data_IF_498035726137
#
_entry.id   IF_498035726137
#
_cell.length_a   1.000
_cell.length_b   1.000
_cell.length_c   1.000
_cell.angle_alpha   90.00
_cell.angle_beta   90.00
_cell.angle_gamma   90.00
#
_symmetry.space_group_name_H-M   'P 1'
#
loop_
_entity.id
_entity.type
_entity.pdbx_description
1 polymer ?
#
# COMPACT_ATOMS: atom_id res chain seq x y z
N UNK A 1 28.40 10.52 -48.84
CA UNK A 1 29.05 10.24 -47.05
C UNK A 1 28.14 9.31 -46.61
N UNK A 2 28.83 8.33 -46.51
CA UNK A 2 28.20 6.48 -45.86
C UNK A 2 28.44 7.44 -44.11
N UNK A 3 27.50 7.83 -43.54
CA UNK A 3 27.18 7.99 -41.99
C UNK A 3 27.18 6.78 -41.15
N UNK A 4 27.94 6.44 -40.66
CA UNK A 4 28.27 5.41 -40.15
C UNK A 4 27.32 5.87 -38.74
N UNK A 5 25.99 4.83 -38.21
CA UNK A 5 25.78 4.63 -37.50
C UNK A 5 26.11 4.38 -35.95
N UNK A 6 26.11 5.69 -35.34
CA UNK A 6 26.55 5.86 -33.88
C UNK A 6 26.56 4.65 -32.87
N UNK A 7 27.36 4.55 -32.28
CA UNK A 7 27.38 3.35 -31.28
C UNK A 7 26.83 3.98 -29.71
N UNK A 8 26.40 2.79 -29.38
CA UNK A 8 25.47 3.16 -28.34
C UNK A 8 26.28 4.30 -27.20
N UNK A 9 27.29 4.24 -26.88
CA UNK A 9 28.40 5.03 -26.12
C UNK A 9 28.30 6.53 -26.58
N UNK A 10 28.66 6.59 -28.13
CA UNK A 10 28.98 7.68 -28.49
C UNK A 10 27.56 8.47 -28.96
N UNK A 11 26.31 7.41 -28.89
CA UNK A 11 24.90 8.43 -28.72
C UNK A 11 24.63 8.57 -27.15
N UNK A 12 25.22 8.11 -26.43
CA UNK A 12 24.89 8.41 -24.71
C UNK A 12 25.73 9.84 -24.31
N UNK A 13 27.28 10.23 -24.84
CA UNK A 13 27.90 11.13 -25.02
C UNK A 13 27.08 12.16 -25.92
N UNK A 14 27.13 12.11 -26.79
CA UNK A 14 26.25 13.19 -27.70
C UNK A 14 25.16 13.41 -26.86
N UNK A 15 24.62 12.84 -26.47
CA UNK A 15 22.64 13.72 -25.55
C UNK A 15 23.56 13.81 -23.91
N UNK A 16 24.36 13.54 -23.72
CA UNK A 16 24.89 14.38 -22.59
C UNK A 16 25.39 15.80 -22.43
N UNK A 17 26.51 15.95 -23.47
CA UNK A 17 26.81 17.35 -24.54
C UNK A 17 26.68 18.29 -25.26
N UNK A 18 25.11 17.53 -25.55
CA UNK A 18 24.54 18.02 -27.09
C UNK A 18 23.71 19.26 -26.61
N UNK A 19 24.24 20.15 -27.23
CA UNK A 19 22.89 21.77 -26.97
C UNK A 19 21.95 21.05 -27.97
N UNK A 20 20.36 21.91 -27.83
CA UNK A 20 19.22 21.94 -28.89
C UNK A 20 19.40 22.00 -30.53
N UNK A 21 20.73 22.93 -30.94
CA UNK A 21 20.98 23.03 -32.07
C UNK A 21 21.69 21.85 -32.94
N UNK A 22 22.52 21.32 -31.84
CA UNK A 22 23.16 19.94 -32.39
C UNK A 22 22.30 18.63 -32.70
N UNK A 23 21.41 18.83 -30.93
CA UNK A 23 20.56 17.63 -31.42
C UNK A 23 19.69 17.92 -32.41
N UNK A 24 19.06 18.98 -33.38
CA UNK A 24 18.38 19.42 -34.46
C UNK A 24 19.12 18.85 -35.63
N UNK A 25 20.40 19.17 -35.81
CA UNK A 25 21.15 18.65 -37.16
C UNK A 25 21.60 16.84 -36.69
N UNK A 26 21.76 16.41 -36.03
CA UNK A 26 22.06 14.84 -35.37
C UNK A 26 20.71 13.93 -35.82
N UNK A 27 19.19 14.57 -35.08
CA UNK A 27 18.35 13.55 -35.00
C UNK A 27 18.22 13.34 -36.77
N UNK A 28 18.03 14.01 -37.78
CA UNK A 28 17.54 13.15 -39.11
C UNK A 28 18.29 11.87 -39.27
N UNK A 29 19.75 12.13 -38.92
CA UNK A 29 20.71 11.32 -39.50
C UNK A 29 20.44 9.78 -38.80
N UNK A 30 19.65 9.91 -37.23
CA UNK A 30 19.53 9.12 -36.43
C UNK A 30 18.68 7.35 -36.79
N UNK A 31 18.82 6.37 -36.93
CA UNK A 31 18.02 5.20 -37.32
C UNK A 31 17.03 5.11 -36.34
N UNK A 32 15.97 4.19 -36.55
CA UNK A 32 14.93 4.07 -35.38
C UNK A 32 15.40 3.16 -34.42
N UNK A 33 16.25 2.35 -33.95
CA UNK A 33 16.82 1.81 -32.90
C UNK A 33 17.30 2.74 -32.07
N UNK A 34 18.15 3.48 -32.54
CA UNK A 34 18.53 4.99 -32.23
C UNK A 34 17.85 5.57 -31.17
N UNK A 35 16.73 6.20 -32.31
CA UNK A 35 15.73 6.99 -31.30
C UNK A 35 15.22 6.00 -30.23
N UNK A 36 14.89 5.04 -30.39
CA UNK A 36 14.43 4.53 -29.17
C UNK A 36 15.38 4.33 -28.22
N UNK A 37 16.85 4.30 -28.28
CA UNK A 37 18.15 4.30 -27.30
C UNK A 37 18.28 5.77 -26.95
N UNK A 38 17.92 6.73 -27.50
CA UNK A 38 17.93 8.39 -27.12
C UNK A 38 17.09 8.04 -25.66
N UNK A 39 15.44 7.62 -26.20
CA UNK A 39 14.73 7.84 -25.13
C UNK A 39 14.97 7.23 -23.77
N UNK A 40 15.33 5.90 -23.76
CA UNK A 40 15.86 4.73 -22.98
C UNK A 40 17.04 5.96 -22.14
N UNK A 41 18.70 6.36 -22.83
CA UNK A 41 19.30 6.66 -21.82
C UNK A 41 18.81 8.21 -21.52
N UNK A 42 17.51 9.03 -21.55
CA UNK A 42 17.38 10.37 -20.97
C UNK A 42 16.55 10.00 -19.90
N UNK A 43 16.52 8.51 -19.24
CA UNK A 43 15.50 7.99 -18.30
C UNK A 43 16.76 7.50 -17.50
N UNK A 44 17.66 6.22 -17.87
CA UNK A 44 18.89 5.70 -17.31
C UNK A 44 19.78 6.17 -16.57
N UNK A 45 20.07 7.68 -17.63
CA UNK A 45 21.63 7.81 -17.30
C UNK A 45 21.74 9.56 -16.91
N UNK A 46 21.00 9.85 -15.80
CA UNK A 46 20.79 11.31 -15.37
C UNK A 46 21.31 12.59 -16.20
N UNK A 47 20.71 12.08 -17.30
CA UNK A 47 21.04 13.84 -18.27
C UNK A 47 20.80 14.80 -17.92
N UNK A 48 21.69 16.20 -17.95
CA UNK A 48 21.36 17.26 -17.52
C UNK A 48 20.46 17.97 -18.84
N UNK A 49 19.04 18.50 -18.34
CA UNK A 49 17.90 18.84 -18.85
C UNK A 49 17.13 17.86 -20.11
N UNK A 50 17.47 16.53 -19.45
CA UNK A 50 16.52 15.06 -19.64
C UNK A 50 15.26 15.92 -20.37
N UNK A 51 14.12 16.30 -19.75
CA UNK A 51 13.03 17.05 -19.73
C UNK A 51 13.35 18.18 -21.77
N UNK A 52 13.88 19.15 -21.49
CA UNK A 52 14.31 19.91 -22.77
C UNK A 52 14.75 19.61 -23.98
N UNK A 53 15.35 18.01 -23.80
CA UNK A 53 16.34 17.34 -24.96
C UNK A 53 15.06 16.35 -25.32
N UNK A 54 14.00 16.16 -24.34
CA UNK A 54 12.93 15.04 -24.74
C UNK A 54 12.20 15.79 -25.52
N UNK A 55 11.80 16.78 -24.89
CA UNK A 55 11.15 18.01 -26.14
C UNK A 55 11.64 18.26 -27.26
N UNK A 56 12.64 18.83 -27.65
CA UNK A 56 13.17 19.13 -28.63
C UNK A 56 13.34 17.69 -29.75
N UNK A 57 13.80 16.46 -29.05
CA UNK A 57 13.44 15.22 -29.74
C UNK A 57 11.74 14.64 -30.42
N UNK A 58 11.33 15.44 -29.31
CA UNK A 58 9.75 15.56 -30.22
C UNK A 58 9.19 16.47 -31.03
N UNK A 59 9.70 17.43 -30.98
CA UNK A 59 9.81 18.40 -31.81
C UNK A 59 10.72 18.63 -33.20
N UNK A 60 11.59 17.66 -33.19
CA UNK A 60 11.99 17.36 -34.51
C UNK A 60 11.72 15.93 -35.26
N UNK A 61 11.22 15.06 -34.82
CA UNK A 61 10.88 13.99 -35.53
C UNK A 61 9.66 14.06 -35.62
N UNK A 62 9.76 14.06 -37.67
CA UNK A 62 7.98 14.46 -37.68
C UNK A 62 7.50 12.79 -38.39
N UNK A 63 8.04 12.32 -39.02
CA UNK A 63 7.77 10.64 -39.10
C UNK A 63 7.26 10.19 -37.95
N UNK A 64 6.04 9.20 -38.80
CA UNK A 64 5.15 8.36 -37.65
C UNK A 64 6.03 7.33 -37.35
N UNK A 65 6.71 6.37 -38.40
CA UNK A 65 7.11 5.22 -37.68
C UNK A 65 8.48 5.49 -37.10
N UNK A 66 9.32 6.72 -36.91
CA UNK A 66 10.33 7.08 -36.46
C UNK A 66 9.83 7.77 -34.74
N UNK A 67 8.63 8.27 -34.70
CA UNK A 67 7.98 8.87 -33.44
C UNK A 67 7.24 7.35 -32.79
N UNK A 68 6.72 6.29 -33.32
CA UNK A 68 6.47 5.38 -33.07
C UNK A 68 7.61 4.62 -32.01
N UNK A 69 8.79 4.47 -33.06
CA UNK A 69 10.34 3.87 -32.33
C UNK A 69 10.75 4.88 -31.23
N UNK A 70 10.67 5.82 -31.56
CA UNK A 70 10.86 6.71 -30.19
C UNK A 70 10.21 6.46 -28.87
N UNK A 71 8.77 5.76 -29.24
CA UNK A 71 7.94 6.03 -27.98
C UNK A 71 7.82 4.44 -27.16
N UNK A 72 8.62 3.63 -28.21
CA UNK A 72 9.08 1.82 -27.59
C UNK A 72 9.96 2.38 -27.07
N UNK A 73 10.66 3.81 -26.57
CA UNK A 73 11.70 3.35 -25.86
C UNK A 73 12.00 4.26 -24.33
N UNK A 74 10.58 4.91 -24.26
CA UNK A 74 9.75 5.94 -23.07
C UNK A 74 9.45 5.36 -21.86
N UNK A 75 10.23 5.71 -20.80
CA UNK A 75 9.13 5.49 -19.34
C UNK A 75 8.10 6.20 -19.18
N UNK A 76 7.88 6.02 -18.34
CA UNK A 76 6.16 6.27 -17.47
C UNK A 76 6.05 7.71 -17.23
N UNK A 77 7.72 8.27 -16.77
CA UNK A 77 7.64 9.89 -16.52
C UNK A 77 8.28 10.56 -17.78
N UNK A 78 8.78 10.07 -18.70
CA UNK A 78 9.00 10.46 -20.03
C UNK A 78 7.69 10.90 -20.59
N UNK A 79 6.86 9.89 -20.81
CA UNK A 79 5.45 9.84 -21.38
C UNK A 79 4.45 11.01 -20.96
N UNK A 80 4.33 10.75 -19.87
CA UNK A 80 3.90 12.21 -18.90
C UNK A 80 4.48 13.74 -19.25
N UNK A 81 5.93 13.78 -18.82
CA UNK A 81 6.68 15.21 -19.52
C UNK A 81 5.82 15.41 -20.72
N UNK A 82 6.09 14.05 -21.98
CA UNK A 82 5.47 14.59 -23.21
C UNK A 82 4.31 15.25 -23.39
N UNK A 83 3.43 14.62 -22.43
CA UNK A 83 1.46 14.84 -22.03
C UNK A 83 1.88 16.27 -21.86
N UNK A 84 2.37 16.36 -21.00
CA UNK A 84 2.77 18.04 -20.08
C UNK A 84 3.41 18.99 -21.54
N UNK A 85 4.17 18.50 -22.12
CA UNK A 85 4.35 19.56 -23.15
C UNK A 85 3.63 19.50 -24.56
N UNK A 86 3.30 18.60 -24.63
CA UNK A 86 1.66 18.92 -25.69
C UNK A 86 0.72 19.42 -25.04
N UNK A 87 0.35 19.46 -24.07
CA UNK A 87 -1.18 20.16 -23.35
C UNK A 87 -0.04 22.04 -23.85
N UNK A 88 0.72 22.29 -23.86
CA UNK A 88 1.10 23.46 -23.69
C UNK A 88 1.60 23.83 -25.33
N UNK A 89 1.96 22.88 -26.41
CA UNK A 89 2.02 23.28 -27.28
C UNK A 89 1.12 22.49 -28.51
N UNK A 90 0.12 23.12 -28.95
CA UNK A 90 -0.65 22.60 -29.65
C UNK A 90 -0.50 22.08 -30.63
N UNK A 91 0.11 22.86 -31.66
CA UNK A 91 0.67 22.79 -32.83
C UNK A 91 0.96 21.19 -33.03
N UNK A 92 1.92 20.57 -31.94
CA UNK A 92 2.65 19.14 -31.98
C UNK A 92 1.01 18.06 -31.46
N UNK A 93 0.35 18.48 -31.16
CA UNK A 93 -0.65 17.40 -30.93
C UNK A 93 -0.95 16.12 -31.42
N UNK A 94 -0.84 16.62 -33.18
CA UNK A 94 -1.04 15.55 -33.61
C UNK A 94 0.14 14.37 -33.63
N UNK A 95 1.23 14.53 -33.15
CA UNK A 95 2.58 13.67 -32.98
C UNK A 95 1.42 12.35 -31.94
N UNK A 96 0.66 12.65 -30.97
CA UNK A 96 0.51 11.74 -29.90
C UNK A 96 0.14 10.57 -30.51
N UNK A 97 -1.04 10.11 -31.55
CA UNK A 97 -1.56 9.07 -31.90
C UNK A 97 0.08 8.31 -32.80
N UNK A 98 1.16 8.61 -33.48
CA UNK A 98 2.50 7.85 -33.67
C UNK A 98 2.86 7.52 -32.29
N UNK A 99 3.17 8.20 -31.09
CA UNK A 99 3.61 8.20 -29.86
C UNK A 99 2.83 6.56 -29.21
N UNK A 100 1.67 6.69 -29.23
CA UNK A 100 0.50 5.45 -28.56
C UNK A 100 1.02 4.66 -29.32
N UNK A 101 0.72 4.27 -30.90
CA UNK A 101 1.10 3.23 -31.57
C UNK A 101 2.36 2.36 -30.97
N UNK A 102 3.52 3.39 -30.72
CA UNK A 102 4.67 2.90 -30.48
C UNK A 102 4.61 2.76 -29.04
N UNK A 103 4.05 3.03 -28.52
CA UNK A 103 4.20 3.20 -26.68
C UNK A 103 3.91 1.75 -25.99
N UNK A 104 5.00 0.70 -25.08
CA UNK A 104 4.72 -0.39 -24.48
C UNK A 104 3.36 -0.26 -23.48
N UNK A 105 2.17 -1.34 -23.51
CA UNK A 105 1.10 -1.15 -22.98
C UNK A 105 1.47 -0.70 -21.32
N UNK A 106 2.43 -1.56 -20.53
CA UNK A 106 2.69 -1.10 -18.98
C UNK A 106 2.98 0.58 -19.11
N UNK A 107 3.66 1.00 -19.50
CA UNK A 107 3.88 2.70 -19.61
C UNK A 107 2.35 3.21 -19.48
N UNK A 108 1.76 2.52 -20.63
CA UNK A 108 0.25 3.66 -20.44
C UNK A 108 -0.62 2.99 -19.19
N UNK A 109 -0.57 2.35 -18.56
CA UNK A 109 -1.34 1.71 -18.01
C UNK A 109 -0.95 2.36 -16.81
N UNK A 110 0.52 2.37 -16.20
CA UNK A 110 0.78 3.15 -15.30
C UNK A 110 1.18 5.14 -15.22
N UNK A 111 0.85 5.43 -16.74
CA UNK A 111 0.50 6.82 -16.74
C UNK A 111 -0.87 7.31 -16.41
N UNK A 112 -1.81 6.28 -16.55
CA UNK A 112 -3.24 6.30 -16.31
C UNK A 112 -3.70 6.28 -14.40
N UNK A 113 -2.35 6.03 -13.84
CA UNK A 113 -2.39 5.94 -12.85
C UNK A 113 -1.92 7.13 -11.74
N UNK A 114 -0.77 7.90 -12.57
CA UNK A 114 -0.42 9.16 -12.15
C UNK A 114 -0.96 10.16 -12.81
N UNK A 115 -1.27 10.38 -14.00
CA UNK A 115 -1.57 11.56 -15.10
C UNK A 115 -1.91 12.50 -14.02
N UNK A 116 -1.96 14.03 -14.27
CA UNK A 116 -2.06 15.05 -14.09
C UNK A 116 -3.62 15.26 -14.89
N UNK A 117 -4.65 15.52 -13.66
CA UNK A 117 -5.99 16.03 -14.80
C UNK A 117 -5.75 16.90 -15.49
N UNK A 118 -5.12 17.47 -15.44
CA UNK A 118 -4.63 18.92 -16.27
C UNK A 118 -4.10 18.84 -17.76
N UNK A 119 -3.15 17.14 -17.75
CA UNK A 119 -3.00 16.95 -19.20
C UNK A 119 -3.67 15.35 -19.45
N UNK A 120 -4.54 14.89 -19.30
CA UNK A 120 -5.52 14.39 -19.43
C UNK A 120 -6.25 14.96 -20.83
N UNK A 121 -6.59 16.21 -21.12
CA UNK A 121 -6.96 16.55 -22.35
C UNK A 121 -6.36 16.74 -23.26
N UNK A 122 -4.93 15.92 -23.49
CA UNK A 122 -4.41 15.56 -24.74
C UNK A 122 -4.93 14.10 -25.10
N UNK A 123 -5.26 13.35 -24.17
CA UNK A 123 -5.52 11.92 -24.39
C UNK A 123 -6.75 12.25 -24.78
N UNK A 124 -7.96 12.98 -23.94
CA UNK A 124 -9.12 13.48 -24.35
C UNK A 124 -9.66 13.40 -26.11
N UNK A 125 -8.31 14.64 -26.47
CA UNK A 125 -8.51 14.43 -27.79
C UNK A 125 -8.21 13.65 -28.75
N UNK A 126 -7.74 12.28 -28.60
CA UNK A 126 -7.29 11.27 -29.00
C UNK A 126 -8.13 10.20 -29.07
N UNK A 127 -9.33 10.03 -28.20
CA UNK A 127 -10.23 9.44 -27.85
C UNK A 127 -11.32 8.72 -28.88
N UNK A 128 -11.03 8.95 -29.94
CA UNK A 128 -11.74 8.41 -31.43
C UNK A 128 -11.07 7.36 -32.24
N UNK A 129 -9.19 7.86 -31.98
CA UNK A 129 -8.26 6.99 -32.34
C UNK A 129 -8.06 5.48 -32.49
N UNK A 130 -7.81 4.73 -33.12
CA UNK A 130 -7.33 3.81 -32.74
C UNK A 130 -6.48 3.20 -31.95
N UNK A 131 -5.14 3.75 -31.80
CA UNK A 131 -4.25 3.29 -31.28
C UNK A 131 -4.77 3.50 -29.54
N UNK A 132 -5.33 5.01 -29.38
CA UNK A 132 -5.87 4.94 -28.04
C UNK A 132 -7.28 4.05 -27.60
N UNK A 133 -7.80 3.69 -28.16
CA UNK A 133 -9.06 2.43 -27.85
C UNK A 133 -8.31 1.12 -27.77
N UNK A 134 -6.97 0.94 -28.85
CA UNK A 134 -6.59 -0.35 -28.52
C UNK A 134 -5.70 0.00 -26.88
N UNK A 135 -5.17 0.75 -26.43
CA UNK A 135 -4.37 0.90 -25.31
C UNK A 135 -5.48 0.77 -24.20
N UNK A 136 -6.54 1.48 -24.59
CA UNK A 136 -7.81 1.42 -23.45
C UNK A 136 -8.31 -0.12 -23.08
N UNK A 137 -8.60 -1.18 -24.65
CA UNK A 137 -9.39 -2.08 -24.58
C UNK A 137 -7.80 -3.11 -23.57
N UNK A 138 -6.56 -3.03 -23.92
CA UNK A 138 -5.91 -3.28 -23.00
C UNK A 138 -5.83 -3.46 -21.92
N UNK A 139 -5.92 -2.27 -21.45
CA UNK A 139 -6.42 -1.29 -20.30
C UNK A 139 -7.53 -1.99 -19.22
N UNK A 140 -8.71 -2.39 -19.95
CA UNK A 140 -9.40 -3.14 -19.41
C UNK A 140 -9.40 -4.81 -19.06
N UNK A 141 -8.28 -5.06 -19.64
CA UNK A 141 -7.89 -6.82 -19.82
C UNK A 141 -7.14 -6.77 -18.52
N UNK A 142 -6.21 -5.75 -18.66
CA UNK A 142 -5.29 -5.58 -17.25
C UNK A 142 -6.11 -5.49 -16.13
N UNK A 143 -7.39 -4.82 -16.07
CA UNK A 143 -8.48 -4.35 -15.05
C UNK A 143 -8.91 -6.07 -14.78
N UNK A 144 -9.43 -6.33 -15.53
CA UNK A 144 -9.91 -7.60 -15.35
C UNK A 144 -9.38 -8.66 -14.72
N UNK A 145 -8.00 -9.19 -15.27
CA UNK A 145 -7.20 -9.63 -14.42
C UNK A 145 -6.37 -9.14 -13.25
N UNK A 146 -6.43 -8.31 -12.51
CA UNK A 146 -6.75 -7.41 -11.63
C UNK A 146 -7.65 -7.87 -10.52
N UNK A 147 -8.65 -7.67 -11.36
CA UNK A 147 -9.85 -7.58 -10.18
C UNK A 147 -9.63 -9.23 -9.51
N UNK A 148 -9.42 -10.03 -10.90
CA UNK A 148 -10.05 -11.80 -10.45
C UNK A 148 -8.12 -12.05 -9.79
N UNK A 149 -7.45 -11.87 -9.49
CA UNK A 149 -6.59 -11.89 -8.84
C UNK A 149 -6.27 -11.48 -7.44
N UNK A 150 -7.39 -9.84 -7.00
CA UNK A 150 -7.31 -9.61 -6.28
C UNK A 150 -8.25 -9.60 -5.36
N UNK A 151 -9.52 -10.43 -5.98
CA UNK A 151 -10.48 -10.96 -5.08
C UNK A 151 -10.07 -12.63 -4.46
N UNK A 152 -9.06 -13.17 -5.47
CA UNK A 152 -8.64 -14.65 -4.68
C UNK A 152 -7.84 -14.22 -3.53
N UNK A 153 -6.70 -13.05 -3.70
CA UNK A 153 -6.17 -12.78 -2.84
C UNK A 153 -6.72 -12.28 -1.27
N UNK A 154 -7.99 -11.70 -1.85
CA UNK A 154 -9.27 -11.21 -0.33
C UNK A 154 -9.57 -12.59 0.20
N UNK A 155 -10.11 -13.66 -0.14
CA UNK A 155 -9.98 -15.15 -0.25
C UNK A 155 -9.25 -15.46 0.29
N UNK A 156 -8.05 -15.29 0.40
CA UNK A 156 -6.71 -15.90 0.63
C UNK A 156 -6.53 -15.24 2.05
N UNK A 157 -6.51 -14.11 2.45
CA UNK A 157 -6.39 -13.08 3.50
C UNK A 157 -7.58 -13.46 4.71
N UNK A 158 -8.49 -13.65 3.75
CA UNK A 158 -10.12 -14.55 5.00
C UNK A 158 -9.66 -15.55 5.21
N UNK A 159 -9.16 -16.30 4.77
CA UNK A 159 -8.69 -17.96 5.33
C UNK A 159 -7.38 -17.52 6.16
N UNK A 160 -6.64 -16.95 5.68
CA UNK A 160 -5.52 -16.67 6.66
C UNK A 160 -6.00 -16.00 7.73
N UNK A 161 -6.72 -15.14 8.14
CA UNK A 161 -7.61 -14.79 9.56
C UNK A 161 -8.01 -15.52 10.09
N UNK A 162 -8.99 -16.75 9.32
CA UNK A 162 -9.34 -17.40 10.19
C UNK A 162 -8.45 -18.97 10.82
N UNK A 163 -7.22 -19.15 10.00
CA UNK A 163 -6.27 -19.86 10.27
C UNK A 163 -5.36 -19.36 11.63
N UNK A 164 -5.22 -18.11 12.12
CA UNK A 164 -4.66 -17.40 12.76
C UNK A 164 -4.78 -18.19 14.35
N UNK A 165 -3.61 -18.23 15.05
CA UNK A 165 -4.09 -18.57 16.81
C UNK A 165 -3.48 -17.64 17.53
N UNK A 166 -5.05 -16.58 18.29
CA UNK A 166 -4.71 -15.55 18.44
C UNK A 166 -3.56 -16.07 19.77
N UNK A 167 -3.62 -17.04 20.30
CA UNK A 167 -2.53 -17.03 21.28
C UNK A 167 -1.59 -17.01 21.61
N UNK A 168 -0.98 -17.31 20.34
CA UNK A 168 0.64 -17.43 19.99
C UNK A 168 1.05 -16.44 19.35
N UNK A 169 -0.04 -15.47 18.64
CA UNK A 169 0.37 -14.41 17.47
C UNK A 169 1.28 -13.36 18.33
N UNK A 170 2.51 -13.42 17.16
CA UNK A 170 3.38 -12.50 17.58
C UNK A 170 3.32 -11.00 16.75
N UNK A 171 3.84 -9.98 17.31
CA UNK A 171 3.77 -8.77 16.93
C UNK A 171 4.49 -8.65 15.39
N UNK A 172 5.06 -9.32 14.88
CA UNK A 172 5.67 -9.19 13.42
C UNK A 172 4.62 -9.97 13.45
N UNK A 173 4.11 -10.95 13.01
CA UNK A 173 2.91 -11.63 12.33
C UNK A 173 1.57 -10.74 11.97
N UNK A 174 0.97 -10.01 13.02
CA UNK A 174 0.16 -9.30 12.79
C UNK A 174 0.44 -7.86 12.02
N UNK A 175 1.44 -6.74 11.99
CA UNK A 175 1.84 -6.04 11.65
C UNK A 175 2.07 -6.49 9.98
N UNK A 176 2.65 -7.63 9.85
CA UNK A 176 2.66 -8.20 8.54
C UNK A 176 1.63 -8.62 7.46
N UNK A 177 0.75 -9.16 8.61
CA UNK A 177 -0.55 -9.24 7.58
C UNK A 177 -1.14 -8.01 7.63
N UNK A 178 -1.47 -7.13 8.06
CA UNK A 178 -1.90 -5.70 8.20
C UNK A 178 -1.25 -4.91 6.96
N UNK A 179 -0.30 -5.20 7.06
CA UNK A 179 0.90 -4.35 5.91
C UNK A 179 0.31 -4.95 4.34
N UNK A 180 -0.04 -6.18 4.71
CA UNK A 180 -0.38 -6.75 3.30
C UNK A 180 -1.99 -6.51 2.77
N UNK A 181 -3.06 -6.47 4.02
CA UNK A 181 -4.50 -6.11 3.60
C UNK A 181 -3.94 -4.48 3.12
N UNK A 182 -3.65 -4.07 3.37
CA UNK A 182 -3.04 -2.36 3.72
C UNK A 182 -2.33 -2.34 1.74
N UNK A 183 -1.40 -2.99 1.53
CA UNK A 183 -1.19 -3.19 0.08
C UNK A 183 -1.97 -3.47 -0.81
N UNK A 184 -3.23 -4.56 -0.41
CA UNK A 184 -4.04 -5.04 -1.50
C UNK A 184 -5.21 -3.58 -1.57
N UNK A 185 -5.30 -2.89 -0.46
CA UNK A 185 -6.19 -1.33 -0.24
C UNK A 185 -5.45 -0.39 -1.70
N UNK A 186 -4.23 0.06 -1.51
CA UNK A 186 -3.64 1.00 -2.00
C UNK A 186 -3.66 0.29 -3.60
N UNK A 187 -3.71 -0.75 -3.69
CA UNK A 187 -3.65 -1.15 -5.32
C UNK A 187 -5.17 -0.80 -5.92
N UNK A 188 -5.85 -1.01 -5.27
CA UNK A 188 -7.07 -0.97 -5.42
C UNK A 188 -7.63 0.62 -5.81
N UNK A 189 -6.96 1.48 -4.75
CA UNK A 189 -7.32 2.76 -4.91
C UNK A 189 -6.72 3.50 -6.21
N UNK A 190 -5.45 2.88 -6.52
CA UNK A 190 -4.42 3.37 -7.74
C UNK A 190 -5.25 2.93 -8.98
N UNK A 191 -5.81 1.91 -8.72
CA UNK A 191 -6.26 0.89 -9.80
C UNK A 191 -8.04 1.96 -10.69
N UNK A 192 -8.61 2.43 -9.04
CA UNK A 192 -9.68 3.25 -9.35
C UNK A 192 -9.55 4.70 -9.82
N UNK A 193 -8.82 5.24 -8.96
CA UNK A 193 -8.14 6.63 -9.62
C UNK A 193 -7.79 6.51 -11.68
N UNK A 194 -7.32 5.02 -11.59
CA UNK A 194 -6.70 5.35 -13.21
C UNK A 194 -8.07 4.24 -14.27
N UNK A 195 -8.96 3.94 -13.60
CA UNK A 195 -10.36 3.75 -14.19
C UNK A 195 -11.18 4.93 -14.69
N UNK A 196 -11.30 5.90 -13.45
CA UNK A 196 -11.75 7.40 -13.66
C UNK A 196 -11.19 8.27 -14.52
N UNK A 197 -9.68 8.25 -14.59
CA UNK A 197 -8.68 8.58 -15.68
C UNK A 197 -9.64 8.20 -17.23
N UNK A 198 -9.66 6.78 -17.28
CA UNK A 198 -9.88 6.46 -18.64
C UNK A 198 -11.35 6.65 -19.04
N UNK A 199 -12.36 6.66 -18.32
CA UNK A 199 -13.30 6.87 -18.44
C UNK A 199 -13.69 8.61 -18.54
N UNK A 200 -12.96 8.96 -17.85
CA UNK A 200 -13.09 10.97 -18.54
C UNK A 200 -12.28 10.87 -20.30
N UNK A 201 -11.17 10.01 -20.26
CA UNK A 201 -10.80 10.25 -21.70
C UNK A 201 -11.92 9.22 -22.24
N UNK A 202 -12.92 7.99 -22.41
CA UNK A 202 -13.72 7.64 -23.21
C UNK A 202 -15.06 8.19 -23.25
N UNK A 203 -15.30 9.42 -22.68
CA UNK A 203 -16.71 9.94 -22.21
C UNK A 203 -17.03 10.69 -23.82
N UNK A 204 -15.91 10.86 -24.29
CA UNK A 204 -16.01 11.66 -25.69
C UNK A 204 -15.82 10.98 -26.87
N UNK A 205 -15.47 9.63 -26.48
CA UNK A 205 -15.32 8.23 -27.80
C UNK A 205 -16.91 8.39 -27.91
N UNK A 206 -17.14 7.37 -29.07
CA UNK A 206 -18.25 7.27 -29.74
C UNK A 206 -18.33 5.60 -29.27
N UNK A 207 -17.70 5.10 -28.05
CA UNK A 207 -17.35 3.67 -27.55
C UNK A 207 -18.17 3.36 -26.80
N UNK A 208 -19.87 3.02 -26.68
CA UNK A 208 -20.40 3.07 -25.48
C UNK A 208 -20.11 1.62 -24.98
N UNK A 209 -19.76 0.82 -25.33
CA UNK A 209 -19.25 -0.57 -25.28
C UNK A 209 -18.26 -0.42 -24.25
N UNK A 210 -16.73 0.46 -24.37
CA UNK A 210 -15.97 0.41 -23.48
C UNK A 210 -16.08 1.29 -22.13
N UNK A 211 -16.88 1.76 -22.49
CA UNK A 211 -17.28 3.25 -21.22
C UNK A 211 -18.25 2.36 -20.48
N UNK A 212 -19.19 1.34 -20.73
CA UNK A 212 -19.95 0.72 -20.19
C UNK A 212 -19.36 -0.61 -19.22
N UNK A 213 -18.30 -1.09 -20.00
CA UNK A 213 -17.52 -1.70 -19.37
C UNK A 213 -16.44 -1.33 -18.12
N UNK A 214 -15.55 -0.33 -18.75
CA UNK A 214 -15.43 0.74 -17.16
C UNK A 214 -16.33 1.24 -16.38
N UNK A 215 -17.18 1.33 -16.32
CA UNK A 215 -18.71 1.56 -15.27
C UNK A 215 -18.57 0.45 -14.53
N UNK A 216 -18.68 -1.18 -15.18
CA UNK A 216 -19.06 -2.08 -14.26
C UNK A 216 -17.85 -1.91 -13.52
N UNK A 217 -16.10 -2.60 -14.58
CA UNK A 217 -15.32 -2.45 -13.50
C UNK A 217 -15.24 -1.58 -12.30
N UNK A 218 -15.27 -0.41 -12.64
CA UNK A 218 -15.59 0.69 -11.12
C UNK A 218 -16.14 -0.08 -10.14
N UNK A 219 -17.47 -0.27 -10.71
CA UNK A 219 -18.20 -0.85 -9.56
C UNK A 219 -17.95 -2.24 -8.38
N UNK A 220 -17.43 -3.16 -9.40
CA UNK A 220 -16.40 -4.56 -8.73
C UNK A 220 -15.35 -4.05 -8.19
N UNK A 221 -14.77 -3.47 -8.52
CA UNK A 221 -13.64 -2.94 -7.66
C UNK A 221 -13.85 -1.79 -6.78
N UNK A 222 -14.56 -1.14 -6.45
CA UNK A 222 -15.38 -0.04 -5.45
C UNK A 222 -16.09 -1.66 -4.53
N UNK A 223 -16.45 -2.53 -5.14
CA UNK A 223 -17.17 -3.76 -4.16
C UNK A 223 -16.14 -4.64 -3.48
N UNK A 224 -14.97 -4.73 -4.33
CA UNK A 224 -13.55 -5.54 -3.77
C UNK A 224 -12.90 -4.32 -2.67
N UNK A 225 -13.02 -3.47 -2.86
CA UNK A 225 -12.21 -2.15 -2.15
C UNK A 225 -12.97 -2.18 -0.42
N UNK A 226 -14.79 -2.59 -0.52
CA UNK A 226 -15.34 -2.59 0.71
C UNK A 226 -15.15 -3.85 1.35
N UNK A 227 -14.78 -4.54 0.82
CA UNK A 227 -14.25 -6.00 1.08
C UNK A 227 -13.03 -6.16 2.12
N UNK A 228 -12.20 -5.22 1.45
CA UNK A 228 -10.94 -5.16 2.02
C UNK A 228 -11.07 -4.42 3.24
N UNK A 229 -12.11 -3.46 3.12
CA UNK A 229 -12.31 -2.10 3.83
C UNK A 229 -11.36 -1.26 4.49
N UNK A 230 -11.24 -0.57 5.61
CA UNK A 230 -10.30 -0.19 6.43
C UNK A 230 -9.70 -0.01 7.38
N UNK A 231 -8.20 0.10 8.23
CA UNK A 231 -8.55 0.14 9.44
C UNK A 231 -8.65 1.47 10.14
N UNK A 232 -9.67 1.75 11.22
CA UNK A 232 -9.51 3.00 11.89
C UNK A 232 -9.77 3.10 13.04
N UNK A 233 -9.34 3.62 14.13
CA UNK A 233 -9.59 4.27 15.21
C UNK A 233 -10.01 4.59 15.30
N UNK A 234 -10.90 5.67 14.91
CA UNK A 234 -11.79 6.69 14.93
C UNK A 234 -13.47 5.73 14.43
N UNK A 235 -13.51 5.06 13.57
CA UNK A 235 -14.96 4.52 12.56
C UNK A 235 -14.55 2.93 12.91
N UNK A 236 -15.39 2.23 12.52
CA UNK A 236 -15.53 0.63 12.85
C UNK A 236 -14.79 0.43 12.00
N UNK A 237 -14.01 -0.48 12.19
CA UNK A 237 -13.26 -1.49 11.08
C UNK A 237 -14.60 -1.99 10.18
N UNK A 238 -14.06 -1.91 9.16
CA UNK A 238 -14.75 -2.93 7.95
C UNK A 238 -14.17 -4.10 7.30
N UNK A 239 -14.83 -5.06 6.46
CA UNK A 239 -14.35 -5.70 5.88
C UNK A 239 -13.18 -6.70 6.26
N UNK A 240 -12.01 -6.67 5.65
CA UNK A 240 -11.21 -7.85 5.94
C UNK A 240 -10.09 -7.34 7.59
N UNK A 241 -10.09 -6.08 8.05
CA UNK A 241 -9.73 -5.31 9.05
C UNK A 241 -10.62 -6.06 10.07
N UNK A 242 -12.06 -5.44 9.91
CA UNK A 242 -13.42 -6.00 11.02
C UNK A 242 -13.01 -7.45 11.19
N UNK A 243 -13.22 -8.59 9.95
CA UNK A 243 -12.55 -9.78 10.39
C UNK A 243 -11.90 -10.30 11.18
N UNK A 244 -10.50 -9.59 10.85
CA UNK A 244 -8.98 -10.09 12.14
C UNK A 244 -9.35 -9.19 13.31
N UNK A 245 -10.27 -8.21 13.46
CA UNK A 245 -10.64 -7.59 14.82
C UNK A 245 -11.72 -8.80 15.94
N UNK A 246 -12.38 -9.10 15.02
CA UNK A 246 -13.43 -10.26 15.45
C UNK A 246 -12.82 -11.48 16.10
N UNK A 247 -12.12 -11.83 15.05
CA UNK A 247 -11.22 -13.48 14.57
C UNK A 247 -10.28 -13.22 16.39
N UNK A 248 -9.65 -12.10 16.37
CA UNK A 248 -8.57 -11.39 17.47
C UNK A 248 -9.61 -11.56 18.61
N UNK A 249 -10.35 -10.50 18.84
CA UNK A 249 -12.19 -11.02 19.64
C UNK A 249 -12.31 -12.17 20.45
N UNK A 250 -11.90 -12.85 19.46
CA UNK A 250 -12.25 -14.29 20.08
C UNK A 250 -12.27 -14.79 21.21
N UNK A 251 -10.73 -14.31 21.47
CA UNK A 251 -9.98 -14.76 22.87
C UNK A 251 -10.86 -13.88 24.16
N UNK A 252 -11.57 -13.10 24.41
CA UNK A 252 -12.04 -12.53 24.70
C UNK A 252 -13.45 -12.88 25.14
N UNK A 253 -14.06 -13.75 23.89
CA UNK A 253 -15.39 -14.62 24.20
C UNK A 253 -15.56 -15.66 24.74
N UNK A 254 -16.29 -16.71 24.83
CA UNK A 254 -16.28 -17.99 25.61
C UNK A 254 -16.57 -18.43 24.25
N UNK A 255 -15.60 -20.06 23.77
CA UNK A 255 -15.90 -20.51 22.74
C UNK A 255 -17.40 -21.52 22.49
N UNK A 256 -18.29 -21.40 23.70
CA UNK A 256 -19.17 -22.11 24.07
C UNK A 256 -20.82 -21.09 24.67
N UNK A 257 -20.98 -20.32 23.96
CA UNK A 257 -21.76 -19.76 24.74
C UNK A 257 -23.01 -20.27 25.58
N UNK A 258 -23.17 -21.83 25.18
CA UNK A 258 -24.46 -22.64 26.00
C UNK A 258 -23.75 -23.59 27.45
N UNK A 259 -21.84 -23.14 27.43
CA UNK A 259 -21.93 -24.15 28.48
C UNK A 259 -21.01 -22.94 29.84
N UNK A 260 -20.57 -22.28 29.32
CA UNK A 260 -19.91 -20.99 30.19
C UNK A 260 -20.44 -19.55 30.15
N UNK A 261 -21.09 -19.43 30.30
CA UNK A 261 -21.65 -17.61 30.25
C UNK A 261 -20.28 -16.98 31.73
N UNK A 262 -20.04 -17.76 32.54
CA UNK A 262 -18.78 -16.91 33.50
C UNK A 262 -17.75 -16.98 32.86
N UNK A 263 -17.06 -17.36 31.30
CA UNK A 263 -15.65 -16.75 30.94
C UNK A 263 -15.35 -15.87 29.77
N UNK A 264 -16.58 -15.71 29.29
CA UNK A 264 -16.99 -14.47 28.42
C UNK A 264 -16.64 -12.99 29.02
N UNK A 265 -15.69 -12.25 28.53
CA UNK A 265 -15.26 -11.04 29.33
C UNK A 265 -16.42 -10.23 28.31
N UNK A 266 -16.74 -8.73 28.60
CA UNK A 266 -17.51 -7.69 28.49
C UNK A 266 -16.27 -6.40 28.26
N UNK A 267 -16.25 -5.26 27.78
CA UNK A 267 -15.65 -4.44 27.01
C UNK A 267 -14.95 -3.58 28.98
N UNK A 268 -16.04 -3.43 29.55
CA UNK A 268 -15.95 -2.63 30.81
C UNK A 268 -14.76 -3.79 31.84
N UNK A 269 -15.17 -5.27 31.50
CA UNK A 269 -14.04 -6.04 32.55
C UNK A 269 -12.65 -5.23 33.05
N UNK A 270 -12.36 -6.17 33.74
CA UNK A 270 -10.81 -5.44 34.53
C UNK A 270 -9.52 -5.80 33.05
N UNK A 271 -8.86 -5.31 32.88
CA UNK A 271 -7.95 -5.93 31.83
C UNK A 271 -6.96 -6.77 32.66
N UNK A 272 -7.07 -7.29 34.09
CA UNK A 272 -6.99 -8.06 34.65
C UNK A 272 -7.43 -9.62 34.86
N UNK A 273 -8.35 -9.50 34.44
CA UNK A 273 -9.49 -10.62 34.29
C UNK A 273 -9.20 -10.98 32.78
N UNK A 274 -8.47 -9.93 32.03
CA UNK A 274 -8.49 -10.29 30.28
C UNK A 274 -7.31 -10.43 30.30
N UNK A 275 -6.01 -10.55 30.92
CA UNK A 275 -4.94 -11.46 31.21
C UNK A 275 -4.94 -12.87 31.63
N UNK A 276 -5.68 -13.24 31.91
CA UNK A 276 -6.26 -14.75 32.76
C UNK A 276 -6.23 -15.55 31.37
N UNK A 277 -6.96 -14.74 30.27
CA UNK A 277 -7.22 -15.27 28.76
C UNK A 277 -5.82 -15.51 28.17
N UNK A 278 -4.41 -15.11 28.46
CA UNK A 278 -3.41 -15.37 27.64
C UNK A 278 -2.82 -16.00 28.62
N UNK A 279 -3.10 -16.81 29.71
CA UNK A 279 -2.52 -17.58 30.78
C UNK A 279 -1.39 -16.69 31.94
N UNK A 280 -2.06 -15.80 32.03
CA UNK A 280 -1.02 -14.94 33.17
C UNK A 280 -1.98 -15.09 34.53
N UNK A 281 -1.60 -15.66 35.58
CA UNK A 281 -2.21 -16.02 36.84
C UNK A 281 -1.45 -15.71 37.95
N UNK A 282 0.18 -15.82 38.18
CA UNK A 282 0.62 -15.24 39.06
C UNK A 282 1.16 -14.31 39.11
N UNK A 283 1.70 -13.40 40.50
CA UNK A 283 2.60 -12.52 40.47
C UNK A 283 3.80 -12.54 39.55
N UNK A 284 4.29 -13.48 39.76
CA UNK A 284 5.43 -13.92 38.97
C UNK A 284 5.62 -13.92 37.33
N UNK A 285 3.92 -14.02 36.55
CA UNK A 285 4.09 -13.88 35.27
C UNK A 285 4.15 -12.45 35.59
N UNK A 286 3.02 -11.60 36.19
CA UNK A 286 3.43 -9.88 36.09
C UNK A 286 4.59 -9.15 36.41
N UNK A 287 5.65 -9.62 36.82
CA UNK A 287 6.78 -9.39 37.41
C UNK A 287 7.73 -9.69 36.26
N UNK A 288 7.56 -10.76 35.21
CA UNK A 288 8.26 -11.28 34.10
C UNK A 288 7.77 -9.92 33.19
N UNK A 289 6.68 -9.70 32.37
CA UNK A 289 6.40 -9.09 32.22
C UNK A 289 6.66 -7.35 32.24
N UNK A 290 7.07 -7.24 33.44
CA UNK A 290 7.93 -5.93 33.97
C UNK A 290 6.65 -4.95 34.80
N UNK A 291 5.58 -5.62 34.70
CA UNK A 291 4.48 -4.72 35.37
C UNK A 291 4.68 -4.00 36.93
N UNK A 292 6.07 -4.80 37.42
CA UNK A 292 6.51 -4.69 39.30
C UNK A 292 7.57 -4.51 39.28
N UNK A 293 7.56 -2.62 38.46
CA UNK A 293 9.34 -2.04 38.34
C UNK A 293 10.07 -2.32 39.24
N UNK A 294 9.56 -2.13 40.80
CA UNK A 294 9.99 -1.52 41.88
C UNK A 294 10.12 -2.85 42.39
N UNK A 295 10.33 -4.13 41.92
CA UNK A 295 10.96 -5.31 42.48
C UNK A 295 12.15 -5.84 41.47
N UNK A 296 13.56 -6.06 42.26
CA UNK A 296 14.45 -6.13 41.62
C UNK A 296 14.91 -7.77 41.83
N UNK A 297 14.39 -8.37 42.35
CA UNK A 297 14.71 -9.90 42.60
C UNK A 297 13.67 -10.18 43.14
N UNK A 298 13.03 -11.60 42.15
CA UNK A 298 11.88 -13.05 42.18
C UNK A 298 11.40 -12.93 43.65
N UNK A 299 12.34 -13.00 44.55
CA UNK A 299 12.23 -13.66 46.04
C UNK A 299 11.35 -12.14 46.46
N UNK A 300 11.08 -11.20 46.08
CA UNK A 300 10.24 -9.79 46.98
C UNK A 300 9.13 -10.68 46.07
N UNK A 301 8.25 -11.50 45.65
CA UNK A 301 7.16 -11.89 45.37
C UNK A 301 6.19 -12.44 46.34
N UNK A 302 7.09 -13.31 47.69
CA UNK A 302 6.55 -13.93 48.22
C UNK A 302 6.80 -13.46 49.82
N UNK A 303 6.45 -13.31 50.37
CA UNK A 303 7.07 -13.29 52.20
C UNK A 303 7.21 -14.97 52.48
N UNK A 304 8.22 -15.27 53.24
CA UNK A 304 8.26 -16.40 53.96
C UNK A 304 7.31 -16.34 55.27
N UNK A 305 6.36 -17.52 54.83
CA UNK A 305 5.72 -18.18 55.59
C UNK A 305 6.25 -18.41 57.52
N UNK A 306 7.87 -19.06 57.36
CA UNK A 306 7.68 -19.31 59.04
C UNK A 306 7.98 -18.25 59.48
N UNK A 307 8.62 -16.61 59.10
CA UNK A 307 8.53 -15.60 59.53
C UNK A 307 7.99 -14.46 59.34
N UNK A 308 6.43 -14.85 58.98
CA UNK A 308 5.42 -13.41 58.60
C UNK A 308 4.05 -14.52 59.21
N UNK A 309 3.32 -13.12 59.76
CA UNK A 309 2.20 -13.64 59.99
C UNK A 309 0.89 -13.63 58.57
N UNK A 310 -0.23 -14.64 58.88
CA UNK A 310 -1.63 -14.89 57.54
C UNK A 310 -1.53 -13.46 57.12
N UNK A 311 -1.87 -12.36 58.19
CA UNK A 311 -2.18 -11.04 57.80
C UNK A 311 -1.08 -10.24 57.31
N UNK A 312 -0.04 -10.16 57.65
CA UNK A 312 1.22 -9.72 56.76
C UNK A 312 1.54 -10.27 55.48
N UNK A 313 1.35 -11.79 54.82
CA UNK A 313 1.15 -12.29 53.85
C UNK A 313 0.20 -11.96 53.07
N UNK A 314 -1.06 -11.35 53.57
CA UNK A 314 -2.63 -10.97 52.99
C UNK A 314 -2.04 -9.27 52.27
N UNK A 315 -1.38 -8.84 53.60
CA UNK A 315 -1.31 -7.58 52.99
C UNK A 315 -0.43 -7.01 51.93
N UNK A 316 0.90 -8.17 52.09
CA UNK A 316 1.85 -7.90 51.30
C UNK A 316 1.45 -8.37 49.88
N UNK A 317 0.38 -9.50 49.51
CA UNK A 317 0.13 -9.69 48.36
C UNK A 317 -0.70 -8.46 47.42
N UNK A 318 -1.61 -7.47 48.41
CA UNK A 318 -2.87 -6.59 47.94
C UNK A 318 -2.05 -5.77 47.98
N UNK A 319 -1.03 -5.19 47.90
CA UNK A 319 0.13 -4.41 47.84
C UNK A 319 0.71 -4.54 46.21
N UNK A 320 1.54 -6.00 46.48
CA UNK A 320 1.75 -6.17 45.00
C UNK A 320 0.43 -6.36 44.03
N UNK A 321 -0.67 -6.42 44.33
CA UNK A 321 -1.75 -6.15 43.42
C UNK A 321 -2.33 -4.73 43.24
N UNK A 322 -2.00 -3.79 44.16
CA UNK A 322 -2.30 -2.30 44.00
C UNK A 322 -1.15 -1.84 43.13
N UNK A 323 0.08 -2.33 43.06
CA UNK A 323 1.50 -2.03 42.27
C UNK A 323 1.27 -2.34 40.84
N UNK A 324 0.55 -3.79 40.45
CA UNK A 324 0.38 -4.01 38.90
C UNK A 324 -0.97 -2.98 38.13
N UNK A 325 -2.13 -2.35 39.67
CA UNK A 325 -2.82 -2.23 38.91
C UNK A 325 -2.34 -0.56 38.33
N UNK A 326 -1.30 0.07 39.51
CA UNK A 326 -1.01 1.47 39.51
C UNK A 326 -0.29 0.94 37.90
N UNK A 327 0.35 0.48 37.79
CA UNK A 327 1.00 0.42 36.46
C UNK A 327 0.19 -0.28 35.45
N UNK A 328 -0.57 -0.91 35.39
CA UNK A 328 -1.77 -0.87 34.26
C UNK A 328 -2.48 0.63 33.91
N UNK A 329 -2.99 1.55 35.10
CA UNK A 329 -3.61 2.65 34.83
C UNK A 329 -2.48 3.70 33.98
N UNK A 330 -1.30 4.03 34.32
CA UNK A 330 -0.20 4.30 33.56
C UNK A 330 0.04 3.96 32.18
N UNK A 331 -0.08 2.86 31.85
CA UNK A 331 0.07 2.38 30.41
C UNK A 331 -1.45 2.28 29.71
N UNK A 332 -2.20 3.04 30.45
CA UNK A 332 -3.55 3.17 29.76
C UNK A 332 -4.02 1.84 29.86
N UNK A 333 -4.31 0.47 30.29
CA UNK A 333 -4.98 -0.54 29.97
C UNK A 333 -5.78 -0.86 31.19
N UNK A 334 -6.80 -0.31 31.32
CA UNK A 334 -7.41 -0.40 32.82
C UNK A 334 -8.30 -1.65 32.05
N UNK A 335 -8.84 -1.81 30.98
CA UNK A 335 -10.15 -2.74 30.86
C UNK A 335 -9.52 -3.53 29.95
N UNK A 336 -10.65 -4.31 29.72
CA UNK A 336 -10.76 -5.32 28.41
C UNK A 336 -10.70 -4.14 26.92
N UNK A 337 -11.82 -3.72 27.03
CA UNK A 337 -11.48 -2.70 26.29
C UNK A 337 -10.46 -1.74 25.70
N UNK A 338 -9.40 -1.61 26.66
CA UNK A 338 -8.34 -0.64 26.35
C UNK A 338 -7.19 -1.61 25.71
N UNK A 339 -7.29 -3.42 26.46
CA UNK A 339 -6.72 -4.43 25.42
C UNK A 339 -6.69 -4.36 24.29
N UNK A 340 -8.46 -4.19 23.85
CA UNK A 340 -8.88 -4.27 22.58
C UNK A 340 -8.32 -3.25 21.40
N UNK A 341 -8.18 -1.90 21.74
CA UNK A 341 -7.63 -0.58 21.18
C UNK A 341 -5.88 -0.59 20.94
N UNK A 342 -5.23 -1.30 22.21
CA UNK A 342 -4.14 -1.36 22.14
C UNK A 342 -3.94 -2.69 21.33
N UNK A 343 -4.34 -3.10 20.89
CA UNK A 343 -4.57 -4.43 19.82
C UNK A 343 -3.66 -5.30 20.84
N UNK A 344 -3.75 -5.86 21.65
CA UNK A 344 -3.29 -6.71 22.80
C UNK A 344 -4.21 -8.10 22.42
N UNK A 345 -3.62 -9.02 22.42
CA UNK A 345 -4.79 -10.30 21.98
C UNK A 345 -3.72 -11.51 22.47
N UNK A 346 -2.68 -11.10 23.05
CA UNK A 346 -1.41 -12.47 23.16
C UNK A 346 -1.06 -11.88 24.20
N UNK A 347 -0.23 -12.99 25.00
CA UNK A 347 0.88 -12.88 25.98
C UNK A 347 2.30 -12.10 25.48
N UNK A 348 2.44 -12.57 23.97
CA UNK A 348 3.90 -11.55 22.95
C UNK A 348 3.42 -10.19 22.60
N UNK A 349 2.05 -10.37 22.52
CA UNK A 349 1.83 -8.71 22.32
C UNK A 349 1.77 -8.03 23.05
N UNK A 350 1.27 -7.87 24.77
CA UNK A 350 1.23 -7.08 25.41
C UNK A 350 2.82 -7.39 26.40
N UNK A 351 3.89 -8.22 26.16
CA UNK A 351 5.51 -7.81 26.52
C UNK A 351 5.59 -7.09 25.14
N UNK A 352 5.57 -6.92 24.21
CA UNK A 352 5.92 -6.14 23.14
C UNK A 352 5.36 -4.57 23.69
N UNK A 353 4.00 -4.64 23.55
CA UNK A 353 3.79 -3.42 24.39
C UNK A 353 4.14 -2.71 25.60
N UNK A 354 4.21 -3.73 26.45
CA UNK A 354 5.00 -2.78 27.92
C UNK A 354 6.16 -2.94 27.66
N UNK A 355 7.23 -3.25 26.95
CA UNK A 355 8.54 -3.02 26.56
C UNK A 355 8.68 -1.63 25.49
N UNK A 356 8.02 -1.41 24.92
CA UNK A 356 7.94 0.01 24.38
C UNK A 356 7.56 1.33 25.25
N UNK A 357 6.54 1.19 26.24
CA UNK A 357 5.61 1.93 26.88
C UNK A 357 6.79 1.93 28.49
N UNK A 358 8.07 1.41 28.37
CA UNK A 358 8.35 1.05 29.80
C UNK A 358 8.71 2.67 31.04
N UNK A 359 9.41 3.32 29.77
CA UNK A 359 9.53 4.69 30.21
C UNK A 359 8.19 5.24 30.80
N UNK A 360 7.26 4.78 30.70
CA UNK A 360 5.85 5.20 31.64
C UNK A 360 5.82 4.42 32.83
N UNK A 361 6.38 3.33 33.56
CA UNK A 361 6.30 2.57 34.30
C UNK A 361 7.85 3.05 35.60
N UNK A 362 8.40 3.97 35.56
CA UNK A 362 9.66 4.60 35.45
C UNK A 362 9.27 5.90 36.55
#
# INVERSE_FOLDING_TARGET
MTFHSPSNEELLNLLKQASPTHLQEILPALAEPQLTQCARFLDEHSIPNAFSKLSHILEQVNESNRLESFARGLSTNQFLMILEHLSQTPSLKHKLSPLLVGLPSPIFLQTLEKINPLFLNCLKHESMTEPLQHLLTLFIHDCEHLLQTTHESVVNHMRLIHELQPQTLSFEELEDLEAQIFKLHQVLIARLEAINHAQAILWNANRIDLIDKLSQLKEQFFFLLKQIGHASDTEPAAGLYQALEEHLAQIFTAADPSLDIDTSLQDEDSALEGFTKFSIWYFKDYWELGLLPSLKQAEQLELDPATHSEQELLNHRQQLFMAVQESLDKLKLSSVRDLKKARIFSKSLLEHYIKAHRHLLT
#
